data_IF_880176581040
#
_entry.id   IF_880176581040
#
_cell.length_a   1.000
_cell.length_b   1.000
_cell.length_c   1.000
_cell.angle_alpha   90.00
_cell.angle_beta   90.00
_cell.angle_gamma   90.00
#
_symmetry.space_group_name_H-M   'P 1'
#
loop_
_entity.id
_entity.type
_entity.pdbx_description
1 polymer ?
#
# COMPACT_ATOMS: atom_id res chain seq x y z
N UNK A 1 20.24 -16.65 -1.85
CA UNK A 1 19.11 -15.62 -1.27
C UNK A 1 19.45 -16.22 0.12
N UNK A 2 19.35 -15.30 1.51
CA UNK A 2 18.94 -15.48 3.12
C UNK A 2 17.69 -16.42 2.99
N UNK A 3 17.44 -17.51 3.09
CA UNK A 3 16.07 -18.18 3.91
C UNK A 3 15.51 -16.92 5.03
N UNK A 4 14.02 -17.07 4.43
CA UNK A 4 13.39 -16.42 5.24
C UNK A 4 12.96 -17.01 6.25
N UNK A 5 12.75 -16.44 7.79
CA UNK A 5 12.87 -16.70 9.05
C UNK A 5 11.34 -16.25 9.98
N UNK A 6 10.58 -15.51 9.41
CA UNK A 6 10.19 -14.46 9.48
C UNK A 6 9.05 -14.17 9.08
N UNK A 7 7.81 -13.97 9.09
CA UNK A 7 6.46 -13.78 8.09
C UNK A 7 6.52 -12.52 8.09
N UNK A 8 7.10 -12.39 6.27
CA UNK A 8 6.95 -11.31 5.53
C UNK A 8 5.90 -9.86 5.97
N UNK A 9 5.01 -10.42 6.55
CA UNK A 9 3.74 -9.44 7.28
C UNK A 9 3.33 -9.38 8.48
N UNK A 10 3.38 -10.09 9.12
CA UNK A 10 3.29 -10.00 10.52
C UNK A 10 4.75 -10.16 11.38
N UNK A 11 5.74 -10.02 10.94
CA UNK A 11 6.90 -10.18 11.94
C UNK A 11 7.18 -11.12 12.65
N UNK A 12 6.11 -12.63 12.36
CA UNK A 12 6.19 -13.52 13.55
C UNK A 12 7.31 -14.74 13.08
N UNK A 13 8.21 -14.84 14.50
CA UNK A 13 9.31 -15.68 14.07
C UNK A 13 8.69 -17.43 13.67
N UNK A 14 9.62 -18.66 12.86
CA UNK A 14 9.37 -19.43 12.69
C UNK A 14 8.48 -20.14 11.55
N UNK A 15 8.18 -18.76 10.21
CA UNK A 15 7.72 -19.10 9.34
C UNK A 15 9.03 -18.50 7.90
N UNK A 16 8.92 -19.82 7.07
CA UNK A 16 9.50 -19.31 5.91
C UNK A 16 8.65 -18.69 4.64
N UNK A 17 7.59 -18.00 4.93
CA UNK A 17 6.67 -17.65 4.38
C UNK A 17 5.27 -17.13 4.84
N UNK A 18 4.31 -16.33 4.18
CA UNK A 18 3.38 -15.88 4.92
C UNK A 18 2.74 -16.50 5.99
N UNK A 19 2.42 -16.08 6.80
CA UNK A 19 1.83 -17.17 7.75
C UNK A 19 -0.03 -17.22 7.56
N UNK A 20 -0.59 -18.06 8.51
CA UNK A 20 -1.93 -18.37 7.93
C UNK A 20 -3.04 -17.46 8.28
N UNK A 21 -2.29 -16.42 9.38
CA UNK A 21 -3.21 -15.00 9.13
C UNK A 21 -3.10 -14.14 8.14
N UNK A 22 -1.57 -14.13 7.74
CA UNK A 22 -1.64 -13.17 6.84
C UNK A 22 -2.13 -13.85 5.43
N UNK A 23 -2.12 -14.80 5.32
CA UNK A 23 -2.99 -15.64 4.08
C UNK A 23 -4.51 -14.95 4.24
N UNK A 24 -4.62 -15.37 5.53
CA UNK A 24 -6.26 -15.21 5.34
C UNK A 24 -6.71 -13.62 5.17
N UNK A 25 -6.08 -12.67 6.02
CA UNK A 25 -6.36 -11.28 5.60
C UNK A 25 -5.61 -10.63 4.70
N UNK A 26 -4.57 -10.91 4.01
CA UNK A 26 -4.01 -10.12 2.89
C UNK A 26 -4.50 -11.01 1.37
N UNK A 27 -4.87 -12.36 1.75
CA UNK A 27 -5.14 -13.02 0.25
C UNK A 27 -6.17 -13.94 -0.05
N UNK A 28 -7.20 -13.39 0.82
CA UNK A 28 -8.45 -14.32 0.97
C UNK A 28 -7.94 -15.65 1.46
N UNK A 29 -7.23 -16.32 2.13
CA UNK A 29 -7.12 -17.50 2.32
C UNK A 29 -6.37 -18.54 1.39
N UNK A 30 -5.66 -17.67 -0.07
CA UNK A 30 -4.74 -18.14 -1.28
C UNK A 30 -3.62 -18.10 -1.10
N UNK A 31 -2.99 -19.34 -1.17
CA UNK A 31 -1.42 -19.72 -0.83
C UNK A 31 -0.79 -18.45 -1.89
N UNK A 32 -0.01 -17.67 -1.56
CA UNK A 32 0.61 -16.86 -2.15
C UNK A 32 2.31 -17.03 -2.03
N UNK A 33 3.53 -17.26 -2.75
CA UNK A 33 4.85 -17.05 -3.13
C UNK A 33 5.01 -15.16 -2.67
N UNK A 34 6.04 -15.06 -1.48
CA UNK A 34 6.44 -13.72 -0.91
C UNK A 34 7.24 -13.39 -2.27
N UNK A 35 8.04 -14.11 -3.09
CA UNK A 35 8.79 -14.27 -3.92
C UNK A 35 8.32 -13.70 -5.65
N UNK A 36 8.67 -12.84 -5.81
CA UNK A 36 7.85 -12.40 -7.09
C UNK A 36 9.16 -12.55 -8.39
N UNK A 37 8.40 -12.61 -9.61
CA UNK A 37 8.99 -13.47 -10.68
C UNK A 37 9.73 -11.83 -11.86
N UNK A 38 9.90 -10.87 -10.76
CA UNK A 38 10.50 -9.34 -11.45
C UNK A 38 11.70 -9.18 -10.65
N UNK A 39 12.55 -8.29 -11.59
CA UNK A 39 13.23 -7.96 -10.81
C UNK A 39 13.29 -6.32 -10.55
N UNK A 40 14.14 -5.69 -9.61
CA UNK A 40 13.99 -4.20 -9.40
C UNK A 40 13.91 -3.81 -10.24
N UNK A 41 13.12 -2.49 -9.96
CA UNK A 41 13.50 -1.68 -10.82
C UNK A 41 14.19 -0.47 -10.58
N UNK A 42 15.47 -0.78 -11.39
CA UNK A 42 16.41 0.42 -11.48
C UNK A 42 16.82 1.38 -12.52
N UNK A 43 17.19 2.69 -11.83
CA UNK A 43 17.21 3.84 -12.37
C UNK A 43 17.91 3.45 -13.65
N UNK A 44 19.18 2.41 -14.19
CA UNK A 44 19.86 2.31 -14.52
C UNK A 44 19.38 1.33 -16.21
N UNK A 45 17.69 1.29 -15.99
CA UNK A 45 17.02 1.34 -17.65
C UNK A 45 17.58 -0.55 -17.93
N UNK A 46 17.95 -1.19 -17.45
CA UNK A 46 18.22 -2.51 -17.97
C UNK A 46 17.56 -3.67 -17.25
N UNK A 47 16.38 -3.67 -16.77
CA UNK A 47 15.72 -4.59 -16.45
C UNK A 47 14.66 -5.08 -17.10
N UNK A 48 14.93 -6.22 -17.68
CA UNK A 48 13.87 -7.12 -18.09
C UNK A 48 12.40 -7.05 -18.09
N UNK A 49 12.02 -6.30 -17.41
CA UNK A 49 10.71 -5.83 -17.39
C UNK A 49 10.19 -4.85 -17.06
N UNK A 50 10.82 -3.62 -17.06
CA UNK A 50 10.67 -2.39 -16.94
C UNK A 50 9.66 -1.79 -18.06
N UNK A 51 9.48 -2.25 -19.25
CA UNK A 51 8.39 -1.72 -19.94
C UNK A 51 6.93 -2.18 -19.05
N UNK A 52 6.88 -3.30 -18.64
CA UNK A 52 5.86 -4.15 -18.03
C UNK A 52 5.33 -3.25 -16.94
N UNK A 53 6.82 -2.68 -16.10
CA UNK A 53 6.02 -1.72 -14.84
C UNK A 53 5.79 0.00 -15.01
N UNK A 54 6.51 0.17 -16.45
CA UNK A 54 6.04 1.56 -17.24
C UNK A 54 4.64 1.65 -17.22
N UNK A 55 4.18 0.55 -18.14
CA UNK A 55 2.72 0.74 -18.81
C UNK A 55 2.07 0.26 -17.29
N UNK A 56 2.36 -0.74 -16.53
CA UNK A 56 1.32 -0.76 -15.80
C UNK A 56 1.13 0.74 -14.64
N UNK A 57 1.98 1.25 -14.67
CA UNK A 57 1.86 2.71 -13.86
C UNK A 57 1.37 3.72 -14.42
N UNK A 58 1.05 3.70 -15.61
CA UNK A 58 0.69 4.46 -16.79
C UNK A 58 -0.82 4.43 -16.59
N UNK A 59 -1.41 3.57 -16.37
CA UNK A 59 -3.05 2.89 -15.92
C UNK A 59 -3.60 3.07 -14.84
N UNK A 60 -2.55 3.05 -13.84
CA UNK A 60 -2.84 3.31 -12.53
C UNK A 60 -3.07 5.22 -11.77
N UNK A 61 -4.36 5.60 -11.99
CA UNK A 61 -4.66 6.83 -11.21
C UNK A 61 -4.39 6.80 -9.91
N UNK A 62 -3.65 6.27 -9.24
CA UNK A 62 -3.11 6.65 -8.00
C UNK A 62 -2.40 7.58 -7.48
N UNK A 63 -3.16 8.40 -6.82
CA UNK A 63 -2.66 9.60 -6.35
C UNK A 63 -1.00 9.57 -5.20
N UNK A 64 0.37 10.37 -5.54
CA UNK A 64 1.38 10.14 -4.71
C UNK A 64 2.39 10.17 -5.63
N UNK A 65 3.47 10.73 -5.01
CA UNK A 65 4.88 10.85 -5.50
C UNK A 65 5.56 9.12 -5.58
N UNK A 66 5.50 8.64 -5.03
CA UNK A 66 5.99 7.13 -4.55
C UNK A 66 5.46 6.58 -6.10
N UNK A 67 6.32 5.63 -6.60
CA UNK A 67 5.61 4.62 -7.58
C UNK A 67 5.12 3.24 -7.09
N UNK A 68 3.90 3.15 -7.65
CA UNK A 68 2.92 2.05 -7.41
C UNK A 68 2.28 1.29 -8.82
N UNK A 69 2.32 0.07 -8.57
CA UNK A 69 1.61 -0.81 -9.21
C UNK A 69 0.81 -1.77 -9.41
N UNK A 70 -0.28 -1.87 -9.71
CA UNK A 70 -1.28 -2.72 -9.64
C UNK A 70 -0.95 -4.14 -9.87
N UNK A 71 -1.18 -4.94 -8.59
CA UNK A 71 -1.14 -6.13 -9.11
C UNK A 71 -1.98 -7.09 -8.77
N UNK A 72 -2.45 -8.37 -8.85
CA UNK A 72 -3.31 -9.37 -8.44
C UNK A 72 -2.65 -10.70 -8.29
N UNK A 73 -3.09 -11.94 -7.86
CA UNK A 73 -2.72 -12.85 -7.54
C UNK A 73 -3.18 -13.69 -8.98
N UNK A 74 -1.79 -14.28 -9.44
CA UNK A 74 -2.23 -15.41 -10.47
C UNK A 74 -0.98 -17.06 -9.84
N UNK A 75 -1.32 -18.01 -10.11
CA UNK A 75 -0.89 -19.50 -10.02
C UNK A 75 -0.19 -19.43 -8.62
N UNK A 76 -0.56 -18.62 -8.02
CA UNK A 76 -0.35 -18.53 -6.26
C UNK A 76 1.29 -17.55 -6.17
N UNK A 77 1.61 -16.74 -6.96
CA UNK A 77 2.26 -15.58 -7.13
C UNK A 77 1.28 -14.12 -7.26
N UNK A 78 2.04 -12.92 -7.03
CA UNK A 78 1.84 -11.41 -7.60
C UNK A 78 2.48 -11.31 -8.53
N UNK A 79 1.79 -10.79 -9.69
CA UNK A 79 1.76 -10.65 -11.08
C UNK A 79 1.17 -9.13 -11.33
N UNK A 80 1.95 -8.85 -12.01
CA UNK A 80 1.22 -6.99 -12.60
C UNK A 80 -0.45 -7.68 -13.42
N UNK A 81 -1.01 -6.58 -13.06
CA UNK A 81 -2.05 -6.27 -13.88
C UNK A 81 -2.36 -6.10 -15.26
N UNK A 82 -2.89 -6.86 -16.33
CA UNK A 82 -3.37 -6.36 -17.79
C UNK A 82 -3.90 -5.51 -17.64
N UNK A 83 -3.90 -4.52 -19.23
CA UNK A 83 -5.25 -3.69 -19.58
C UNK A 83 -6.56 -4.24 -19.37
N UNK A 84 -7.27 -3.46 -18.96
CA UNK A 84 -8.85 -3.80 -18.02
C UNK A 84 -8.98 -4.61 -16.93
N UNK A 85 -7.82 -5.17 -16.24
CA UNK A 85 -7.84 -5.77 -15.50
C UNK A 85 -7.73 -5.00 -14.46
N UNK A 86 -8.45 -5.69 -13.04
CA UNK A 86 -8.93 -4.83 -12.02
C UNK A 86 -8.00 -5.47 -11.07
N UNK A 87 -7.27 -4.39 -10.72
CA UNK A 87 -5.93 -5.12 -9.30
C UNK A 87 -6.93 -4.91 -8.06
N UNK A 88 -6.33 -5.93 -7.10
CA UNK A 88 -6.34 -6.14 -5.88
C UNK A 88 -5.39 -5.82 -4.66
N UNK A 89 -4.05 -5.98 -5.37
CA UNK A 89 -2.85 -4.80 -4.89
C UNK A 89 -2.29 -4.03 -5.30
N UNK A 90 -1.83 -3.08 -4.37
CA UNK A 90 -0.20 -2.15 -4.65
C UNK A 90 0.84 -2.90 -4.37
N UNK A 91 1.94 -2.86 -5.04
CA UNK A 91 2.79 -2.95 -4.88
C UNK A 91 3.80 -0.99 -4.74
N UNK A 92 4.52 -2.04 -3.46
CA UNK A 92 5.42 -0.04 -3.41
C UNK A 92 7.06 -0.56 -3.74
N UNK A 93 7.49 -0.58 -4.48
CA UNK A 93 8.93 -0.81 -4.53
C UNK A 93 10.03 0.53 -3.19
N UNK A 94 10.93 -0.11 -3.33
CA UNK A 94 12.29 1.10 -2.63
C UNK A 94 11.59 2.36 -3.43
N UNK A 95 11.77 3.65 -2.64
CA UNK A 95 12.01 4.79 -3.11
C UNK A 95 13.28 4.62 -3.81
N UNK A 96 13.30 6.08 -4.76
CA UNK A 96 14.12 6.02 -5.48
C UNK A 96 15.23 7.41 -5.35
N UNK A 97 15.08 7.93 -4.68
CA UNK A 97 16.31 9.67 -4.24
C UNK A 97 15.66 10.02 -2.97
N UNK A 98 15.91 9.48 -1.99
CA UNK A 98 15.52 9.60 -0.67
C UNK A 98 16.77 8.57 -0.17
N UNK A 99 17.79 9.48 1.44
CA UNK A 99 18.79 8.68 1.81
C UNK A 99 17.99 7.89 3.00
N UNK A 100 18.52 6.71 3.11
CA UNK A 100 18.15 5.78 3.50
C UNK A 100 16.96 4.17 2.62
N UNK A 101 17.26 4.84 1.13
CA UNK A 101 15.42 4.49 0.70
C UNK A 101 15.30 3.22 0.68
N UNK A 102 16.63 2.43 0.48
CA UNK A 102 16.91 0.89 0.94
C UNK A 102 15.75 0.38 2.20
N UNK A 103 15.35 1.08 2.99
CA UNK A 103 14.60 1.14 3.99
C UNK A 103 13.22 0.81 3.95
N UNK A 104 12.74 1.52 3.16
CA UNK A 104 11.21 2.47 2.72
C UNK A 104 10.02 1.29 2.91
N UNK A 105 10.33 0.22 1.89
CA UNK A 105 9.41 -0.83 2.47
C UNK A 105 9.23 -1.30 3.39
N UNK A 106 10.52 -2.02 4.02
CA UNK A 106 10.35 -2.40 5.67
C UNK A 106 9.53 -1.31 6.86
N UNK A 107 10.50 -0.33 6.28
CA UNK A 107 9.62 1.02 7.39
C UNK A 107 8.41 1.11 7.03
N UNK A 108 7.78 0.74 5.90
CA UNK A 108 5.92 1.07 5.54
C UNK A 108 5.56 -0.02 6.37
N UNK A 109 5.94 -1.36 6.36
CA UNK A 109 5.37 -2.46 6.68
C UNK A 109 5.34 -2.57 8.14
N UNK A 110 6.94 -2.00 8.97
CA UNK A 110 6.68 -2.08 10.43
C UNK A 110 5.84 -1.16 11.01
N UNK A 111 5.89 0.32 10.25
CA UNK A 111 5.12 1.28 11.15
C UNK A 111 3.51 0.65 11.01
N UNK A 112 3.42 -0.15 9.72
CA UNK A 112 1.91 -0.61 9.59
C UNK A 112 1.50 -1.89 10.84
N UNK A 113 2.49 -2.85 10.99
CA UNK A 113 2.44 -4.13 11.94
C UNK A 113 2.39 -2.76 13.44
N UNK A 114 2.73 -2.07 13.71
CA UNK A 114 3.34 -0.98 14.85
C UNK A 114 1.52 -0.79 15.39
N UNK A 115 1.15 0.16 14.14
CA UNK A 115 -0.29 0.52 14.54
C UNK A 115 -1.29 -0.52 14.53
N UNK A 116 -1.01 -1.19 13.87
CA UNK A 116 -2.14 -2.40 14.02
C UNK A 116 -1.68 -3.50 15.17
N UNK A 117 -0.81 -3.92 15.61
CA UNK A 117 -0.46 -5.36 16.37
C UNK A 117 -0.34 -4.36 17.81
N UNK A 118 0.52 -2.99 18.18
CA UNK A 118 0.46 -2.25 19.23
C UNK A 118 -0.64 -1.41 20.07
N UNK A 119 -0.91 -0.44 18.98
CA UNK A 119 -1.89 0.46 18.95
C UNK A 119 -3.40 -0.06 18.60
N UNK A 120 -3.91 -1.34 17.97
CA UNK A 120 -5.01 -1.54 17.37
C UNK A 120 -5.80 -0.71 16.83
N UNK A 121 -5.01 -0.53 15.96
CA UNK A 121 -5.63 0.54 14.57
C UNK A 121 -5.52 -0.51 13.45
N UNK A 122 -7.25 0.10 13.47
CA UNK A 122 -7.19 -1.03 12.14
C UNK A 122 -6.71 -0.53 10.73
N UNK A 123 -5.97 -1.33 10.16
CA UNK A 123 -4.92 -0.47 8.82
C UNK A 123 -5.25 -1.92 7.80
N UNK A 124 -4.81 -1.32 6.23
CA UNK A 124 -5.18 -1.87 5.08
C UNK A 124 -4.27 -3.58 5.43
N UNK A 125 -4.73 -4.33 5.42
CA UNK A 125 -4.02 -5.92 4.93
C UNK A 125 -2.63 -5.52 4.44
N UNK A 126 -1.50 -5.43 5.21
CA UNK A 126 -0.18 -4.91 4.11
C UNK A 126 1.06 -6.41 4.26
N UNK A 127 1.80 -6.16 3.61
CA UNK A 127 3.38 -7.20 4.04
C UNK A 127 4.34 -6.90 2.85
N UNK A 128 5.79 -7.70 3.11
CA UNK A 128 6.97 -7.27 2.07
C UNK A 128 6.73 -8.56 1.22
N UNK A 129 6.86 -8.51 0.09
CA UNK A 129 6.71 -9.21 -1.16
C UNK A 129 8.71 -9.01 -1.59
N UNK A 130 9.27 -9.86 -2.32
CA UNK A 130 10.96 -9.62 -2.46
C UNK A 130 10.81 -10.03 -3.94
N UNK A 131 11.52 -9.07 -4.65
CA UNK A 131 11.98 -9.18 -5.69
C UNK A 131 13.35 -10.02 -6.25
N UNK A 132 13.06 -10.88 -7.93
CA UNK A 132 14.60 -11.90 -7.80
C UNK A 132 15.73 -10.96 -7.37
N UNK A 133 16.86 -11.49 -6.57
CA UNK A 133 17.53 -10.95 -5.75
C UNK A 133 17.76 -10.96 -4.07
N UNK A 134 16.00 -10.69 -3.99
CA UNK A 134 15.66 -10.28 -2.15
C UNK A 134 15.22 -9.21 -2.19
N UNK A 135 15.80 -7.90 -3.16
CA UNK A 135 14.84 -6.65 -2.78
C UNK A 135 13.60 -6.29 -2.48
N UNK A 136 13.15 -6.33 -0.87
CA UNK A 136 11.79 -6.10 -0.66
C UNK A 136 11.07 -5.29 -1.31
N UNK A 137 9.82 -5.36 -1.29
CA UNK A 137 8.41 -3.90 -2.07
C UNK A 137 7.52 -4.73 -0.87
N UNK A 138 6.83 -3.11 -0.34
CA UNK A 138 5.68 -3.30 0.29
C UNK A 138 4.89 -3.64 -0.49
N UNK A 139 3.79 -4.57 -0.28
CA UNK A 139 2.51 -4.98 -0.86
C UNK A 139 1.35 -4.69 0.41
N UNK A 140 0.38 -4.00 -0.54
CA UNK A 140 -0.87 -3.68 0.67
C UNK A 140 -1.76 -4.27 -0.12
N UNK A 141 -3.31 -4.65 0.21
CA UNK A 141 -4.68 -5.02 -0.09
C UNK A 141 -5.06 -3.43 -0.58
N UNK A 142 -5.77 -3.27 -1.80
CA UNK A 142 -6.87 -2.12 -1.60
C UNK A 142 -8.03 -2.79 -1.18
N UNK A 143 -8.52 -1.51 0.17
CA UNK A 143 -9.74 -1.79 0.60
C UNK A 143 -10.78 -1.06 -0.06
N UNK A 144 -10.55 -0.09 -1.20
CA UNK A 144 -11.20 0.48 -2.32
C UNK A 144 -12.16 -0.85 -3.43
N UNK A 145 -11.36 -1.71 -3.41
CA UNK A 145 -12.05 -2.98 -4.31
C UNK A 145 -12.28 -3.92 -3.24
N UNK A 146 -13.93 -4.14 -3.28
CA UNK A 146 -14.99 -5.33 -2.96
C UNK A 146 -13.89 -6.57 -3.75
N UNK A 147 -15.23 -7.87 -2.66
CA UNK A 147 -14.95 -9.17 -3.64
C UNK A 147 -15.35 -8.83 -5.19
N UNK A 148 -16.45 -8.39 -5.76
CA UNK A 148 -16.93 -8.82 -6.86
C UNK A 148 -16.15 -7.58 -7.85
N UNK A 149 -15.26 -7.20 -7.25
CA UNK A 149 -14.16 -6.56 -8.26
C UNK A 149 -14.45 -4.77 -8.66
N UNK A 150 -15.91 -4.69 -8.07
CA UNK A 150 -16.06 -2.97 -8.21
C UNK A 150 -15.45 -2.15 -7.00
N UNK A 151 -15.46 -0.91 -7.29
CA UNK A 151 -14.63 -0.43 -6.53
C UNK A 151 -15.80 0.92 -5.53
N UNK A 152 -15.24 0.72 -4.33
CA UNK A 152 -15.76 1.82 -3.22
C UNK A 152 -15.52 3.27 -3.66
N UNK A 153 -16.58 3.87 -3.52
CA UNK A 153 -16.32 5.40 -3.64
C UNK A 153 -14.90 5.91 -2.37
N UNK A 154 -13.94 6.59 -2.90
CA UNK A 154 -13.37 7.02 -1.96
C UNK A 154 -12.82 8.50 -2.19
N UNK A 155 -12.68 9.47 -1.57
CA UNK A 155 -12.57 10.98 -1.15
C UNK A 155 -11.28 11.19 -0.62
N UNK A 156 -10.56 11.76 -0.77
CA UNK A 156 -9.43 12.70 0.41
C UNK A 156 -9.77 13.71 1.01
N UNK A 157 -9.21 14.40 2.39
CA UNK A 157 -9.03 15.05 3.21
C UNK A 157 -9.34 16.72 2.46
N UNK A 158 -8.34 16.42 1.08
CA UNK A 158 -8.51 17.95 0.37
C UNK A 158 -9.56 18.04 -0.89
N UNK A 159 -9.83 16.98 -1.35
CA UNK A 159 -11.27 16.98 -1.75
C UNK A 159 -12.26 17.52 -1.15
N UNK A 160 -12.51 16.77 0.03
CA UNK A 160 -13.52 17.16 0.91
C UNK A 160 -13.66 18.92 0.99
N UNK A 161 -12.41 18.92 1.60
CA UNK A 161 -12.22 20.40 1.56
C UNK A 161 -12.45 21.93 0.45
N UNK A 162 -12.42 20.99 -0.98
CA UNK A 162 -12.65 21.48 -1.99
C UNK A 162 -10.85 22.16 -2.46
N UNK A 163 -10.22 21.67 -2.02
CA UNK A 163 -8.17 21.97 -2.69
C UNK A 163 -8.09 21.72 -3.36
N UNK A 164 -7.40 22.30 -4.63
CA UNK A 164 -7.31 21.90 -6.10
C UNK A 164 -5.50 22.44 -6.33
N UNK A 165 -5.22 22.17 -7.41
CA UNK A 165 -3.65 22.56 -7.32
C UNK A 165 -4.10 24.09 -7.73
N UNK A 166 -5.62 25.01 -7.92
CA UNK A 166 -5.81 26.19 -8.73
C UNK A 166 -5.66 27.14 -7.29
N UNK A 167 -6.22 26.60 -6.14
CA UNK A 167 -6.46 27.60 -4.70
C UNK A 167 -5.06 27.27 -4.08
N UNK A 168 -5.08 25.50 -4.24
CA UNK A 168 -4.16 25.63 -2.90
C UNK A 168 -2.58 25.11 -3.55
N UNK A 169 -2.31 25.21 -4.41
CA UNK A 169 -1.05 25.21 -5.19
C UNK A 169 -0.66 23.70 -5.24
N UNK A 170 1.05 23.75 -5.42
CA UNK A 170 1.32 22.16 -5.75
C UNK A 170 1.31 21.37 -4.70
N UNK A 171 1.34 21.51 -3.48
CA UNK A 171 1.44 20.63 -2.39
C UNK A 171 -0.30 21.08 -1.13
N UNK A 172 -0.96 21.59 -2.18
CA UNK A 172 -2.57 21.32 -1.78
C UNK A 172 -3.18 20.18 -0.58
N UNK A 173 -2.10 19.08 -1.21
CA UNK A 173 -2.80 17.52 -0.09
C UNK A 173 -2.36 17.82 1.47
N UNK A 174 -0.97 18.16 1.12
CA UNK A 174 -0.08 18.38 2.73
C UNK A 174 0.18 19.63 3.29
N UNK A 175 -0.53 20.91 3.24
CA UNK A 175 0.23 22.03 3.55
C UNK A 175 -1.44 22.80 3.84
N UNK A 176 -2.30 22.44 3.92
CA UNK A 176 -3.28 23.34 4.17
C UNK A 176 -4.46 23.27 5.04
N UNK A 177 -4.62 21.61 5.54
CA UNK A 177 -6.12 21.34 6.40
C UNK A 177 -5.27 20.83 7.47
N UNK A 178 -5.08 21.60 8.80
CA UNK A 178 -4.86 21.18 10.22
C UNK A 178 -5.82 20.11 10.52
N UNK A 179 -5.32 19.47 11.68
CA UNK A 179 -6.13 17.79 11.96
C UNK A 179 -7.45 18.51 12.61
N UNK A 180 -7.70 19.30 13.26
CA UNK A 180 -8.76 20.20 14.13
C UNK A 180 -9.65 20.50 12.30
N UNK A 181 -9.56 20.62 11.48
CA UNK A 181 -9.89 21.12 10.29
C UNK A 181 -10.43 19.41 9.27
N UNK A 182 -9.60 18.50 9.58
CA UNK A 182 -9.76 16.95 9.22
C UNK A 182 -11.03 16.51 10.37
N UNK A 183 -10.80 17.19 11.35
CA UNK A 183 -11.78 16.60 12.16
C UNK A 183 -13.54 17.29 12.01
N UNK A 184 -13.22 18.79 11.40
CA UNK A 184 -14.80 19.54 11.16
C UNK A 184 -15.20 18.44 9.71
N UNK A 185 -14.54 18.11 9.00
CA UNK A 185 -14.60 17.58 7.90
C UNK A 185 -15.46 15.93 8.04
N UNK A 186 -14.85 15.61 8.69
CA UNK A 186 -15.47 13.86 9.67
C UNK A 186 -16.81 14.27 9.84
N UNK A 187 -16.40 15.32 10.83
CA UNK A 187 -18.45 15.74 11.43
C UNK A 187 -19.44 15.83 10.48
N UNK A 188 -18.48 16.39 9.38
CA UNK A 188 -20.10 16.80 8.11
C UNK A 188 -20.25 15.90 7.30
N UNK A 189 -19.29 15.02 7.41
CA UNK A 189 -19.35 14.17 5.88
C UNK A 189 -20.27 12.85 6.54
N UNK A 190 -19.57 12.09 7.86
CA UNK A 190 -19.83 10.80 8.09
C UNK A 190 -21.24 11.01 9.14
N UNK A 191 -21.88 10.13 8.88
CA UNK A 191 -23.22 9.78 9.85
C UNK A 191 -22.60 9.51 11.48
N UNK A 192 -21.69 8.82 11.53
CA UNK A 192 -20.97 8.41 12.88
C UNK A 192 -19.70 8.26 12.72
N UNK A 193 -19.94 10.41 12.73
CA UNK A 193 -18.84 10.78 13.24
C UNK A 193 -17.85 11.16 14.13
N UNK A 194 -18.91 10.50 15.47
CA UNK A 194 -17.99 10.69 16.75
C UNK A 194 -17.34 9.18 16.91
N UNK A 195 -17.61 8.33 16.41
CA UNK A 195 -16.55 7.24 16.45
C UNK A 195 -15.81 7.61 15.67
N UNK A 196 -15.96 7.53 14.16
CA UNK A 196 -14.35 8.41 13.40
C UNK A 196 -13.97 8.70 13.86
N UNK A 197 -14.08 9.95 14.63
CA UNK A 197 -13.27 11.12 15.12
C UNK A 197 -12.24 10.46 15.95
N UNK A 198 -12.99 9.55 16.71
CA UNK A 198 -11.97 8.58 18.28
C UNK A 198 -11.26 7.75 17.03
N UNK A 199 -11.31 7.05 15.74
CA UNK A 199 -10.20 6.82 15.57
C UNK A 199 -9.11 7.19 14.95
N UNK A 200 -9.79 8.55 14.35
CA UNK A 200 -8.99 9.34 13.73
C UNK A 200 -7.96 10.08 15.16
N UNK A 201 -8.36 10.59 15.76
CA UNK A 201 -7.58 10.93 16.89
C UNK A 201 -6.37 10.10 17.39
N UNK A 202 -6.87 8.60 17.48
CA UNK A 202 -5.87 7.29 17.99
C UNK A 202 -4.90 7.42 16.87
N UNK A 203 -5.01 7.66 15.35
CA UNK A 203 -4.44 7.96 14.23
C UNK A 203 -3.39 8.73 14.53
N UNK A 204 -3.17 10.11 14.94
CA UNK A 204 -2.73 11.46 15.34
C UNK A 204 -1.77 10.99 16.60
N UNK A 205 -2.13 10.57 17.57
CA UNK A 205 -1.07 10.76 18.89
C UNK A 205 -0.22 9.80 18.80
#
# INVERSE_FOLDING_TARGET
>A
MNPITICPSTLAEGYDNYSPITIKHLFDGRQVSPFLDYTPIDDDNNASNQEEFLHNQERISLSGVQPKYSMIVRNGKLALTQEGEQGHYILKPKLSDFRNRIYSSANENLTMQIASQVFGIETAANGLCFFKGGEPAYITRRFDVKPDGTKRRKEDFASLAGLTTQNGGKNYKYEYLTYEECGELIRRYLPAWKVETLKFFDLII
#
